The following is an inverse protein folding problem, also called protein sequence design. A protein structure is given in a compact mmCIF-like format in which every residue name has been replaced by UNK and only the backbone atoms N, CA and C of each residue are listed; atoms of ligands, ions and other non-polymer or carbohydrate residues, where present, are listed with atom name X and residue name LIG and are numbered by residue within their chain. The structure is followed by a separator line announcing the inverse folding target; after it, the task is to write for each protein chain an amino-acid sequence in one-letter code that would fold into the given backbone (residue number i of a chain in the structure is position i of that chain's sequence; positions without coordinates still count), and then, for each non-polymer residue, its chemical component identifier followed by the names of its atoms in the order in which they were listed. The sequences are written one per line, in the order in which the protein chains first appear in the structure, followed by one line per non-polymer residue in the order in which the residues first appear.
data_IF_021318859774
#
_entry.id   IF_021318859774
#
_cell.length_a   1.000
_cell.length_b   1.000
_cell.length_c   1.000
_cell.angle_alpha   90.00
_cell.angle_beta   90.00
_cell.angle_gamma   90.00
#
_symmetry.space_group_name_H-M   'P 1'
#
loop_
_entity.id
_entity.type
_entity.pdbx_description
1 polymer ?
#
# COMPACT_ATOMS: atom_id res chain seq x y z
N UNK A 1 9.98 -22.00 -7.81
CA UNK A 1 9.81 -21.57 -6.29
C UNK A 1 8.66 -21.63 -6.37
N UNK A 2 7.69 -22.47 -5.61
CA UNK A 2 5.89 -21.96 -4.86
C UNK A 2 5.94 -20.82 -4.26
N UNK A 3 5.45 -19.86 -4.73
CA UNK A 3 5.11 -18.00 -4.07
C UNK A 3 3.90 -18.58 -3.56
N UNK A 4 4.26 -19.20 -2.32
CA UNK A 4 3.23 -19.02 -1.00
C UNK A 4 2.28 -17.88 -1.28
N UNK A 5 1.21 -17.95 -1.36
CA UNK A 5 0.52 -16.97 -1.83
C UNK A 5 0.23 -15.94 0.00
N UNK A 6 0.43 -14.86 -0.39
CA UNK A 6 0.51 -13.73 0.62
C UNK A 6 -1.03 -13.72 1.15
N UNK A 7 -1.93 -14.39 2.13
CA UNK A 7 -3.10 -13.93 2.59
C UNK A 7 -3.13 -12.93 3.43
N UNK A 8 -3.27 -11.85 2.12
CA UNK A 8 -4.25 -10.95 1.76
C UNK A 8 -5.41 -10.52 2.84
N UNK A 9 -6.07 -11.64 3.03
CA UNK A 9 -7.70 -11.33 4.22
C UNK A 9 -7.33 -11.34 5.44
N UNK A 10 -6.52 -11.88 5.88
CA UNK A 10 -5.93 -11.71 7.46
C UNK A 10 -4.99 -10.56 7.52
N UNK A 11 -4.58 -10.07 6.55
CA UNK A 11 -3.70 -9.15 6.78
C UNK A 11 -3.76 -8.17 6.59
N UNK A 12 -5.43 -7.36 5.63
CA UNK A 12 -5.48 -6.16 5.23
C UNK A 12 -6.13 -5.10 6.36
N UNK A 13 -6.94 -6.16 7.74
CA UNK A 13 -7.09 -5.21 8.89
C UNK A 13 -5.91 -4.86 9.62
N UNK A 14 -4.75 -5.30 9.55
CA UNK A 14 -2.85 -4.65 10.29
C UNK A 14 -2.89 -4.07 9.05
N UNK A 15 -2.83 -4.08 7.77
CA UNK A 15 -2.13 -2.92 6.90
C UNK A 15 -3.01 -1.45 7.39
N UNK A 16 -4.28 -1.39 7.43
CA UNK A 16 -5.33 -0.55 7.86
C UNK A 16 -4.99 0.34 9.57
N UNK A 17 -5.29 -1.13 9.83
CA UNK A 17 -4.57 -0.42 11.46
C UNK A 17 -3.31 0.18 11.11
N UNK A 18 -2.80 0.17 11.07
CA UNK A 18 -0.75 0.32 11.22
C UNK A 18 -1.00 1.43 10.34
N UNK A 19 -1.68 1.71 9.27
CA UNK A 19 -1.76 2.98 8.60
C UNK A 19 -2.60 4.40 9.17
N UNK A 20 -3.62 3.63 10.05
CA UNK A 20 -4.18 4.74 10.98
C UNK A 20 -2.84 5.26 11.89
N UNK A 21 -2.63 4.30 12.15
CA UNK A 21 -1.12 4.83 13.48
C UNK A 21 -0.15 5.29 12.19
N UNK A 22 -0.33 5.85 11.36
CA UNK A 22 1.01 6.56 11.28
C UNK A 22 2.11 5.51 10.14
N UNK A 23 2.39 4.51 10.38
CA UNK A 23 3.13 3.42 9.97
C UNK A 23 3.55 3.68 8.68
N UNK A 24 5.16 3.96 8.19
CA UNK A 24 5.71 3.94 6.98
C UNK A 24 5.63 2.28 6.59
N UNK A 25 5.36 2.32 4.65
CA UNK A 25 5.51 1.64 3.97
C UNK A 25 6.61 0.31 4.25
N UNK A 26 7.77 0.74 5.19
CA UNK A 26 9.27 0.36 5.29
C UNK A 26 9.02 -0.60 6.36
N UNK A 27 7.98 0.18 7.32
CA UNK A 27 8.38 -0.41 8.55
C UNK A 27 6.92 -1.60 8.90
N UNK A 28 5.90 -1.19 8.02
CA UNK A 28 5.00 -2.32 7.53
C UNK A 28 5.60 -3.04 6.93
N UNK A 29 6.31 -3.57 5.88
CA UNK A 29 7.26 -4.04 5.09
C UNK A 29 8.00 -5.51 6.45
N UNK A 30 8.66 -4.47 7.22
CA UNK A 30 9.86 -4.76 8.23
C UNK A 30 8.94 -5.83 9.37
N UNK A 31 7.70 -5.18 9.16
CA UNK A 31 7.15 -5.93 10.57
C UNK A 31 6.48 -7.24 10.21
N UNK A 32 6.09 -7.18 8.45
CA UNK A 32 5.16 -8.38 8.19
C UNK A 32 6.09 -9.33 7.64
N UNK A 33 7.12 -8.66 7.24
CA UNK A 33 7.98 -10.04 6.45
C UNK A 33 7.87 -9.72 5.05
N UNK A 34 7.20 -8.50 4.65
CA UNK A 34 6.85 -8.71 2.81
C UNK A 34 7.21 -7.54 2.43
N UNK A 35 7.62 -7.77 1.59
CA UNK A 35 8.81 -6.98 0.82
C UNK A 35 7.73 -5.61 0.43
N UNK A 36 8.41 -4.32 0.60
CA UNK A 36 7.83 -2.92 0.28
C UNK A 36 6.87 -2.52 -0.76
N UNK A 37 7.84 -2.67 -2.21
CA UNK A 37 6.65 -2.88 -3.24
C UNK A 37 5.32 -3.42 -2.95
N UNK A 38 5.37 -4.64 -2.34
CA UNK A 38 4.00 -5.62 -2.21
C UNK A 38 3.16 -4.69 -1.54
N UNK A 39 3.37 -4.27 0.12
CA UNK A 39 2.58 -3.62 0.94
C UNK A 39 2.22 -2.27 0.64
N UNK A 40 3.10 -1.33 -0.82
CA UNK A 40 3.14 -0.31 -1.30
C UNK A 40 1.47 -0.76 -2.52
N UNK A 41 1.83 -1.73 -3.52
CA UNK A 41 0.50 -1.99 -4.23
C UNK A 41 -0.74 -2.20 -3.32
N UNK A 42 -0.44 -3.56 -2.38
CA UNK A 42 -1.37 -3.35 -1.46
C UNK A 42 -2.71 -2.32 -1.22
N UNK A 43 -1.46 -1.24 -0.52
CA UNK A 43 -2.02 -0.36 0.18
C UNK A 43 -3.00 0.37 -0.74
N UNK A 44 -2.42 1.23 -2.17
CA UNK A 44 -2.75 1.48 -3.11
C UNK A 44 -4.44 0.79 -3.51
N UNK A 45 -4.98 -0.39 -3.83
CA UNK A 45 -5.92 -1.44 -3.72
C UNK A 45 -6.89 -0.75 -2.59
N UNK A 46 -6.06 -0.97 -1.64
CA UNK A 46 -6.98 -0.26 -0.07
C UNK A 46 -7.32 0.93 0.26
N UNK A 47 -6.84 1.71 -0.75
CA UNK A 47 -7.46 3.17 -0.76
C UNK A 47 -6.61 4.07 0.56
N UNK A 48 -5.79 3.04 1.13
CA UNK A 48 -4.29 3.93 2.36
C UNK A 48 -3.46 4.60 2.19
N UNK A 49 -2.83 4.60 0.61
CA UNK A 49 -2.51 5.91 0.18
C UNK A 49 -2.80 6.98 -0.13
N UNK A 50 -2.38 7.81 0.65
CA UNK A 50 -2.63 9.35 0.47
C UNK A 50 -2.96 9.67 -1.33
N UNK A 51 -3.95 9.92 -1.78
CA UNK A 51 -4.21 9.96 -3.37
C UNK A 51 -2.92 11.36 -3.45
N UNK A 52 -2.09 10.18 -4.66
CA UNK A 52 -1.77 11.53 -5.72
C UNK A 52 -3.28 12.66 -5.31
N UNK A 53 -2.36 13.64 -5.14
CA UNK A 53 -3.17 15.03 -5.70
C UNK A 53 -3.28 14.68 -7.49
N UNK A 54 -4.55 14.05 -7.46
CA UNK A 54 -4.34 14.41 -9.06
C UNK A 54 -3.56 15.10 -9.56
N UNK A 55 -2.19 14.57 -10.67
CA UNK A 55 -1.64 15.37 -11.10
C UNK A 55 -2.55 15.38 -12.39
N UNK A 56 -3.06 16.85 -12.54
CA UNK A 56 -3.70 18.00 -12.86
C UNK A 56 -2.86 17.40 -14.81
N UNK A 57 -3.00 16.83 -15.37
CA UNK A 57 -2.78 17.12 -16.21
C UNK A 57 -3.29 18.54 -17.33
N UNK A 58 -2.97 19.28 -17.07
CA UNK A 58 -2.78 20.36 -17.72
C UNK A 58 -2.35 19.94 -19.54
N UNK A 59 -2.84 19.31 -19.91
CA UNK A 59 -2.36 18.89 -21.24
C UNK A 59 -3.87 19.97 -22.02
N UNK A 60 -4.26 20.21 -22.70
CA UNK A 60 -4.55 21.18 -23.58
C UNK A 60 -5.12 22.66 -23.41
N UNK A 61 -4.63 23.88 -24.24
CA UNK A 61 -4.73 24.13 -25.53
C UNK A 61 -4.51 25.66 -25.69
N UNK A 62 -3.95 26.06 -27.04
CA UNK A 62 -4.20 27.64 -27.49
C UNK A 62 -2.88 28.23 -26.94
#
# INVERSE_FOLDING_TARGET
MARTAIDWTRLDPDLRHMARCGFSIKRQARKLGIAAITIKKRRSVLGLTKKPVAQERTCHAS
#
